data_IF_303461775764
#
_entry.id   IF_303461775764
#
_cell.length_a   1.000
_cell.length_b   1.000
_cell.length_c   1.000
_cell.angle_alpha   90.00
_cell.angle_beta   90.00
_cell.angle_gamma   90.00
#
_symmetry.space_group_name_H-M   'P 1'
#
loop_
_entity.id
_entity.type
_entity.pdbx_description
1 polymer ?
#
# COMPACT_ATOMS: atom_id res chain seq x y z
N UNK A 1 -1.96 -8.46 22.15
CA UNK A 1 -1.79 -8.20 20.91
C UNK A 1 -3.62 -7.62 20.54
N UNK A 2 -3.75 -6.87 19.80
CA UNK A 2 -5.19 -6.56 20.09
C UNK A 2 -6.02 -7.40 19.24
N UNK A 3 -7.34 -7.75 19.63
CA UNK A 3 -8.54 -8.77 19.00
C UNK A 3 -8.83 -8.24 17.64
N UNK A 4 -8.77 -8.51 16.41
CA UNK A 4 -9.54 -8.44 15.39
C UNK A 4 -11.06 -9.34 15.00
N UNK A 5 -11.81 -8.08 14.54
CA UNK A 5 -13.02 -8.70 14.15
C UNK A 5 -13.43 -9.91 13.58
N UNK A 6 -12.49 -10.01 12.62
CA UNK A 6 -12.60 -11.08 11.33
C UNK A 6 -11.25 -11.15 10.59
N UNK A 7 -10.95 -12.66 9.97
CA UNK A 7 -9.97 -12.32 9.28
C UNK A 7 -9.93 -12.22 7.63
N UNK A 8 -9.18 -11.24 7.36
CA UNK A 8 -9.15 -10.70 5.86
C UNK A 8 -8.89 -11.68 5.11
N UNK A 9 -9.47 -12.31 4.39
CA UNK A 9 -8.84 -13.62 3.07
C UNK A 9 -9.67 -12.83 1.72
N UNK A 10 -8.40 -12.97 0.30
CA UNK A 10 -9.05 -13.52 -0.79
C UNK A 10 -9.19 -14.19 -1.24
N UNK A 11 -10.30 -14.79 -1.52
CA UNK A 11 -11.15 -16.11 -2.18
C UNK A 11 -10.60 -15.95 -3.85
N UNK A 12 -9.65 -17.01 -4.51
CA UNK A 12 -9.92 -17.29 -5.52
C UNK A 12 -10.82 -18.39 -6.28
N UNK A 13 -11.56 -17.49 -6.53
CA UNK A 13 -13.25 -18.25 -7.09
C UNK A 13 -13.22 -18.20 -8.98
N UNK A 14 -12.15 -17.95 -9.60
CA UNK A 14 -11.94 -18.19 -11.08
C UNK A 14 -12.30 -19.76 -11.64
N UNK A 15 -13.21 -19.42 -12.32
CA UNK A 15 -13.72 -21.08 -12.81
C UNK A 15 -14.56 -21.71 -11.69
N UNK A 16 -14.56 -21.17 -10.47
CA UNK A 16 -15.43 -22.11 -9.32
C UNK A 16 -16.88 -21.39 -9.09
N UNK A 17 -17.54 -22.29 -8.59
CA UNK A 17 -19.05 -22.07 -8.40
C UNK A 17 -19.32 -21.76 -7.29
N UNK A 18 -20.08 -21.11 -7.46
CA UNK A 18 -20.79 -19.98 -5.97
C UNK A 18 -22.45 -20.07 -6.01
N UNK A 19 -22.77 -20.58 -4.90
CA UNK A 19 -24.22 -20.36 -4.83
C UNK A 19 -24.85 -19.25 -5.01
N UNK A 20 -25.93 -18.53 -5.25
CA UNK A 20 -26.42 -17.13 -5.31
C UNK A 20 -27.79 -17.56 -5.10
N UNK A 21 -28.25 -17.51 -4.25
CA UNK A 21 -30.10 -17.93 -4.03
C UNK A 21 -30.90 -16.43 -4.11
N UNK A 22 -31.83 -16.30 -4.66
CA UNK A 22 -32.80 -15.61 -4.48
C UNK A 22 -32.38 -14.26 -6.02
N UNK A 23 -34.03 -14.38 -6.10
CA UNK A 23 -33.92 -13.89 -7.74
C UNK A 23 -34.57 -12.33 -7.75
N UNK A 24 -34.35 -11.13 -6.32
CA UNK A 24 -34.51 -10.21 -6.26
C UNK A 24 -33.40 -9.32 -6.21
N UNK A 25 -33.97 -8.05 -6.17
CA UNK A 25 -32.67 -6.37 -6.43
C UNK A 25 -31.39 -6.59 -5.51
N UNK A 26 -31.30 -7.73 -3.97
CA UNK A 26 -30.64 -7.76 -3.64
C UNK A 26 -29.50 -8.75 -3.88
N UNK A 27 -29.88 -9.75 -4.09
CA UNK A 27 -29.08 -10.88 -4.98
C UNK A 27 -28.30 -10.41 -6.48
N UNK A 28 -28.98 -9.59 -7.02
CA UNK A 28 -27.89 -9.07 -8.11
C UNK A 28 -26.44 -8.29 -8.03
N UNK A 29 -26.48 -7.65 -7.13
CA UNK A 29 -25.43 -7.27 -6.34
C UNK A 29 -23.91 -8.32 -6.52
N UNK A 30 -24.80 -9.33 -5.55
CA UNK A 30 -23.30 -10.62 -5.44
C UNK A 30 -23.44 -11.84 -6.47
N UNK A 31 -24.56 -11.16 -7.81
CA UNK A 31 -24.49 -12.11 -8.74
C UNK A 31 -23.42 -11.81 -9.84
N UNK A 32 -23.02 -10.26 -9.80
CA UNK A 32 -21.89 -9.33 -10.52
C UNK A 32 -20.84 -9.66 -9.79
N UNK A 33 -20.50 -9.43 -8.38
CA UNK A 33 -19.40 -9.74 -7.93
C UNK A 33 -18.67 -11.20 -8.14
N UNK A 34 -19.52 -12.14 -7.82
CA UNK A 34 -19.01 -13.72 -8.21
C UNK A 34 -18.80 -13.68 -9.40
N UNK A 35 -19.48 -12.70 -10.44
CA UNK A 35 -18.99 -12.95 -11.96
C UNK A 35 -17.67 -12.55 -11.99
N UNK A 36 -17.63 -11.23 -11.54
CA UNK A 36 -16.64 -10.20 -11.91
C UNK A 36 -15.13 -10.62 -11.12
N UNK A 37 -15.06 -11.25 -10.04
CA UNK A 37 -14.32 -12.46 -9.51
C UNK A 37 -14.09 -13.55 -10.74
N UNK A 38 -14.37 -13.97 -11.68
CA UNK A 38 -14.52 -15.16 -12.79
C UNK A 38 -14.93 -16.33 -12.57
N UNK A 39 -16.10 -15.95 -11.03
CA UNK A 39 -16.66 -17.45 -10.80
C UNK A 39 -18.01 -17.86 -11.42
N UNK A 40 -18.46 -18.95 -11.57
CA UNK A 40 -19.46 -19.14 -12.04
C UNK A 40 -20.57 -19.20 -11.22
N UNK A 41 -22.30 -19.13 -11.27
CA UNK A 41 -23.18 -18.13 -10.40
C UNK A 41 -23.84 -20.30 -10.44
N UNK A 42 -24.31 -20.83 -9.31
CA UNK A 42 -25.57 -21.51 -9.10
C UNK A 42 -26.56 -21.06 -8.47
N UNK A 43 -27.81 -21.56 -9.05
CA UNK A 43 -28.68 -20.21 -8.53
C UNK A 43 -29.85 -21.87 -7.87
N UNK A 44 -29.08 -23.31 -7.71
CA UNK A 44 -30.26 -24.44 -7.13
C UNK A 44 -29.26 -24.92 -6.34
N UNK A 45 -29.82 -24.86 -4.72
CA UNK A 45 -29.30 -25.29 -3.67
C UNK A 45 -29.34 -27.06 -3.73
N UNK A 46 -29.99 -27.59 -4.35
CA UNK A 46 -29.38 -29.17 -4.43
C UNK A 46 -28.09 -29.53 -5.30
N UNK A 47 -28.26 -28.96 -6.52
CA UNK A 47 -27.28 -29.05 -7.66
C UNK A 47 -25.77 -28.11 -6.98
N UNK A 48 -26.04 -26.96 -6.16
CA UNK A 48 -25.03 -26.42 -5.54
C UNK A 48 -23.82 -27.35 -4.46
N UNK A 49 -25.07 -28.29 -3.48
CA UNK A 49 -24.67 -29.73 -2.95
C UNK A 49 -23.73 -30.59 -3.45
N UNK A 50 -24.78 -31.49 -4.63
CA UNK A 50 -23.90 -32.43 -5.01
C UNK A 50 -22.56 -31.87 -5.95
N UNK A 51 -22.52 -30.97 -6.28
CA UNK A 51 -20.99 -30.02 -7.01
C UNK A 51 -20.12 -29.71 -5.91
N UNK A 52 -20.60 -29.84 -4.62
CA UNK A 52 -19.44 -29.21 -3.67
C UNK A 52 -19.22 -27.97 -3.54
N UNK A 53 -19.99 -27.07 -3.83
CA UNK A 53 -19.93 -25.33 -3.96
C UNK A 53 -19.61 -25.05 -2.29
N UNK A 54 -18.28 -24.08 -2.06
CA UNK A 54 -17.82 -23.84 -0.73
C UNK A 54 -18.48 -22.48 -0.50
N UNK A 55 -18.85 -21.25 -1.08
CA UNK A 55 -19.41 -20.08 -1.19
C UNK A 55 -21.00 -20.11 -0.90
N UNK A 56 -21.59 -19.94 -0.15
CA UNK A 56 -23.18 -19.23 -0.83
C UNK A 56 -23.61 -17.65 -0.06
N UNK A 57 -24.16 -16.92 -0.93
CA UNK A 57 -25.42 -16.01 -1.10
C UNK A 57 -26.45 -16.07 -1.09
N UNK A 58 -26.79 -15.91 0.18
CA UNK A 58 -28.59 -15.63 -0.14
C UNK A 58 -29.30 -14.70 0.83
N UNK A 59 -30.56 -14.40 -0.67
CA UNK A 59 -30.69 -12.77 -0.73
C UNK A 59 -32.49 -12.85 -1.29
N UNK A 60 -32.95 -13.82 -0.13
CA UNK A 60 -34.59 -14.07 -0.21
C UNK A 60 -35.40 -12.64 0.33
N UNK A 61 -36.60 -12.05 0.26
CA UNK A 61 -37.12 -11.60 0.81
C UNK A 61 -37.51 -11.64 2.26
N UNK A 62 -37.85 -13.12 1.96
CA UNK A 62 -38.30 -13.69 3.36
C UNK A 62 -37.33 -14.04 4.33
N UNK A 63 -37.60 -13.93 5.60
CA UNK A 63 -36.78 -14.04 6.57
C UNK A 63 -36.55 -15.14 7.05
N UNK A 64 -37.85 -15.89 6.97
CA UNK A 64 -37.67 -17.87 7.47
C UNK A 64 -37.01 -18.23 6.32
N UNK A 65 -37.54 -18.08 5.31
CA UNK A 65 -36.75 -19.04 3.85
C UNK A 65 -34.66 -18.32 3.59
N UNK A 66 -34.73 -17.22 4.55
CA UNK A 66 -32.68 -17.39 4.49
C UNK A 66 -32.37 -18.41 5.77
N UNK A 67 -33.61 -18.14 6.47
CA UNK A 67 -31.95 -18.88 7.88
C UNK A 67 -32.58 -20.36 7.41
N UNK A 68 -33.81 -21.07 6.38
CA UNK A 68 -33.78 -22.43 6.45
C UNK A 68 -32.49 -22.35 5.18
N UNK A 69 -32.71 -21.67 3.98
CA UNK A 69 -31.44 -21.63 3.31
C UNK A 69 -30.20 -21.36 3.60
N UNK A 70 -29.95 -20.54 4.92
CA UNK A 70 -28.39 -20.51 5.36
C UNK A 70 -27.87 -21.85 6.26
N UNK A 71 -28.81 -22.10 7.33
CA UNK A 71 -28.99 -23.93 7.61
C UNK A 71 -28.70 -24.46 6.81
N UNK A 72 -29.04 -25.03 5.18
CA UNK A 72 -29.02 -26.00 4.47
C UNK A 72 -27.52 -25.96 4.37
N UNK A 73 -26.95 -24.73 4.10
CA UNK A 73 -25.96 -24.32 3.10
C UNK A 73 -25.04 -24.66 3.93
N UNK A 74 -25.17 -24.02 5.29
CA UNK A 74 -24.11 -24.59 6.30
C UNK A 74 -23.70 -26.13 6.39
N UNK A 75 -24.79 -26.67 6.64
CA UNK A 75 -24.92 -28.28 6.83
C UNK A 75 -24.06 -29.00 5.61
N UNK A 76 -24.20 -28.16 4.18
CA UNK A 76 -23.44 -28.50 3.26
C UNK A 76 -22.07 -28.49 3.17
N UNK A 77 -21.38 -27.41 4.40
CA UNK A 77 -19.85 -27.17 4.45
C UNK A 77 -19.61 -26.37 3.57
N UNK A 78 -20.90 -25.67 3.34
CA UNK A 78 -20.30 -23.85 2.58
C UNK A 78 -20.01 -22.69 3.80
N UNK A 79 -19.75 -21.77 3.53
CA UNK A 79 -19.60 -20.56 4.31
C UNK A 79 -20.85 -19.70 3.44
N UNK A 80 -21.25 -18.81 4.37
CA UNK A 80 -22.56 -18.05 4.14
C UNK A 80 -22.67 -17.16 4.45
N UNK A 81 -23.32 -16.24 3.39
CA UNK A 81 -23.18 -14.47 3.63
C UNK A 81 -24.82 -14.58 3.56
N UNK A 82 -25.52 -13.80 4.68
CA UNK A 82 -27.44 -13.52 4.37
C UNK A 82 -27.21 -12.00 4.02
N UNK A 83 -27.84 -11.78 2.91
CA UNK A 83 -28.28 -10.07 2.61
C UNK A 83 -29.13 -9.73 4.11
N UNK A 84 -28.51 -8.28 4.59
CA UNK A 84 -28.97 -7.63 5.70
C UNK A 84 -29.06 -8.23 6.67
N UNK A 85 -28.84 -9.32 6.83
CA UNK A 85 -28.62 -10.58 8.26
C UNK A 85 -27.39 -10.66 8.92
N UNK A 86 -26.45 -9.75 9.22
CA UNK A 86 -25.23 -10.50 9.87
C UNK A 86 -24.86 -11.29 10.53
N UNK A 87 -25.97 -11.48 11.37
CA UNK A 87 -26.23 -12.80 12.58
C UNK A 87 -26.40 -14.18 11.86
N UNK A 88 -26.65 -14.39 10.44
CA UNK A 88 -26.73 -15.68 9.46
C UNK A 88 -25.19 -15.58 8.92
N UNK A 89 -24.22 -14.51 8.99
CA UNK A 89 -23.26 -14.57 7.88
C UNK A 89 -22.11 -15.52 8.72
N UNK A 90 -21.28 -16.07 8.03
CA UNK A 90 -19.95 -16.64 8.17
C UNK A 90 -18.73 -15.56 7.94
N UNK A 91 -19.10 -14.66 6.88
CA UNK A 91 -18.06 -13.87 6.19
C UNK A 91 -18.63 -12.72 5.83
N UNK A 92 -18.43 -11.65 5.76
CA UNK A 92 -18.81 -10.35 5.02
C UNK A 92 -18.58 -10.16 4.17
N UNK A 93 -19.20 -9.08 2.98
CA UNK A 93 -18.52 -8.67 1.46
C UNK A 93 -17.64 -7.24 2.15
N UNK A 94 -16.33 -6.62 1.63
CA UNK A 94 -15.55 -5.60 2.11
C UNK A 94 -16.39 -4.54 1.09
N UNK A 95 -15.68 -3.34 1.46
CA UNK A 95 -16.15 -1.91 0.53
C UNK A 95 -14.65 -2.79 -0.43
N UNK A 96 -14.47 -2.88 -1.59
CA UNK A 96 -13.46 -3.10 -2.84
C UNK A 96 -13.10 -1.39 -3.28
N UNK A 97 -11.71 -1.61 -3.47
CA UNK A 97 -11.03 -0.82 -4.50
C UNK A 97 -10.41 -1.10 -5.40
N UNK A 98 -10.58 -1.35 -6.67
CA UNK A 98 -10.14 -2.37 -7.91
C UNK A 98 -9.47 -1.40 -8.57
N UNK A 99 -7.80 -1.95 -8.94
CA UNK A 99 -6.98 -1.42 -9.78
C UNK A 99 -6.16 -2.56 -10.17
N UNK A 100 -7.01 -3.84 -10.71
CA UNK A 100 -6.66 -5.38 -10.89
C UNK A 100 -4.88 -5.01 -11.73
N UNK A 101 -4.10 -6.05 -11.07
CA UNK A 101 -4.54 -6.86 -9.96
C UNK A 101 -4.12 -6.75 -8.83
N UNK A 102 -4.01 -5.52 -8.50
CA UNK A 102 -4.07 -4.43 -7.07
C UNK A 102 -5.65 -4.38 -6.30
N UNK A 103 -5.84 -5.04 -5.12
CA UNK A 103 -7.09 -5.10 -4.87
C UNK A 103 -6.78 -4.05 -3.31
N UNK A 104 -7.86 -3.68 -2.59
CA UNK A 104 -7.62 -3.25 -1.83
C UNK A 104 -9.50 -3.43 -0.74
N UNK A 105 -9.25 -4.35 0.26
CA UNK A 105 -10.74 -4.76 0.67
C UNK A 105 -10.64 -3.60 2.25
N UNK A 106 -11.53 -3.08 2.08
CA UNK A 106 -11.95 -2.09 3.54
C UNK A 106 -12.98 -3.07 4.17
N UNK A 107 -13.32 -3.41 5.70
CA UNK A 107 -13.83 -3.77 6.53
C UNK A 107 -14.33 -2.59 7.56
N UNK A 108 -14.73 -3.10 8.58
CA UNK A 108 -15.44 -2.42 9.24
C UNK A 108 -16.56 -3.60 10.28
N UNK A 109 -15.90 -4.68 10.13
CA UNK A 109 -16.16 -5.65 11.05
C UNK A 109 -17.78 -5.49 11.40
N UNK A 110 -18.81 -5.32 10.43
CA UNK A 110 -19.94 -5.15 10.19
C UNK A 110 -20.17 -3.39 11.15
N UNK A 111 -19.62 -2.76 11.56
CA UNK A 111 -19.95 -1.57 12.56
C UNK A 111 -20.48 -0.49 11.08
N UNK A 112 -20.01 0.15 10.00
CA UNK A 112 -20.57 0.82 9.14
C UNK A 112 -20.12 0.20 7.63
N UNK A 113 -21.08 -0.09 6.85
CA UNK A 113 -21.01 -0.51 5.58
C UNK A 113 -20.36 1.42 4.89
N UNK A 114 -21.35 2.66 5.50
CA UNK A 114 -21.34 4.09 5.46
C UNK A 114 -19.77 4.28 5.04
N UNK A 115 -18.95 4.40 6.27
CA UNK A 115 -17.58 4.35 6.58
C UNK A 115 -16.99 3.74 5.90
N UNK A 116 -17.04 2.72 5.74
CA UNK A 116 -16.40 1.59 4.10
C UNK A 116 -16.37 2.05 3.15
N UNK A 117 -17.67 2.38 2.40
CA UNK A 117 -17.92 3.23 1.49
C UNK A 117 -17.01 4.61 1.25
N UNK A 118 -17.45 5.53 2.30
CA UNK A 118 -16.30 6.49 1.93
C UNK A 118 -15.12 6.66 2.52
N UNK A 119 -14.51 5.54 3.32
CA UNK A 119 -13.00 5.15 3.03
C UNK A 119 -12.27 4.91 1.69
N UNK A 120 -13.31 4.12 1.04
CA UNK A 120 -12.98 3.63 -0.19
C UNK A 120 -13.00 4.23 -1.64
N UNK A 121 -14.17 5.59 -1.34
CA UNK A 121 -14.04 6.69 -2.43
C UNK A 121 -13.14 8.06 -2.19
N UNK A 122 -12.27 8.28 -0.85
CA UNK A 122 -11.54 8.63 -0.72
C UNK A 122 -10.05 8.20 -1.05
N UNK A 123 -9.79 6.82 -0.63
CA UNK A 123 -8.19 6.35 -1.41
C UNK A 123 -8.74 6.27 -2.79
N UNK A 124 -9.75 6.08 -3.99
CA UNK A 124 -9.85 5.84 -5.01
C UNK A 124 -9.47 7.45 -5.57
N UNK A 125 -9.29 8.25 -4.99
CA UNK A 125 -9.11 9.76 -5.63
C UNK A 125 -6.86 9.84 -5.20
N UNK A 126 -6.78 8.86 -4.15
CA UNK A 126 -5.30 8.88 -3.96
C UNK A 126 -4.98 8.28 -5.01
N UNK A 127 -5.19 6.87 -4.94
CA UNK A 127 -4.49 6.08 -6.00
C UNK A 127 -5.31 5.55 -7.02
N UNK A 128 -4.02 6.36 -8.27
CA UNK A 128 -3.97 6.10 -9.70
C UNK A 128 -4.37 4.75 -10.11
N UNK A 129 -4.97 4.86 -11.35
CA UNK A 129 -5.21 3.65 -11.71
C UNK A 129 -4.21 3.06 -12.33
N UNK A 130 -2.97 3.90 -12.84
CA UNK A 130 -1.87 2.84 -12.92
C UNK A 130 -0.90 1.77 -12.41
N UNK A 131 -1.52 2.05 -11.02
CA UNK A 131 -1.13 1.20 -9.83
C UNK A 131 -1.22 -0.60 -10.78
N UNK A 132 -2.30 -1.06 -11.45
CA UNK A 132 -2.58 -1.85 -12.00
C UNK A 132 -1.61 -2.34 -13.10
N UNK A 133 -1.25 -1.28 -13.55
CA UNK A 133 -0.08 -1.14 -14.61
C UNK A 133 1.27 -1.40 -14.36
N UNK A 134 1.48 -1.22 -13.16
CA UNK A 134 2.91 -0.87 -12.62
C UNK A 134 2.72 -2.47 -12.00
N UNK A 135 1.78 -3.02 -11.15
CA UNK A 135 1.86 -4.38 -10.70
C UNK A 135 2.04 -5.69 -11.77
N UNK A 136 1.03 -5.35 -12.81
CA UNK A 136 1.39 -6.19 -14.52
C UNK A 136 3.16 -6.05 -15.09
N UNK A 137 3.54 -4.85 -14.92
CA UNK A 137 5.40 -4.66 -15.51
C UNK A 137 5.76 -5.29 -14.34
N UNK A 138 5.44 -5.26 -12.93
CA UNK A 138 6.76 -5.86 -12.06
C UNK A 138 6.41 -7.76 -11.79
N UNK A 139 5.00 -7.63 -12.37
CA UNK A 139 5.27 -9.30 -12.44
C UNK A 139 5.63 -9.65 -13.97
N UNK A 140 5.54 -9.01 -15.03
CA UNK A 140 6.34 -9.55 -16.10
C UNK A 140 7.79 -9.64 -16.16
N UNK A 141 8.42 -8.83 -15.37
CA UNK A 141 9.95 -8.79 -14.96
C UNK A 141 10.23 -9.53 -14.23
N UNK A 142 9.76 -10.06 -12.95
CA UNK A 142 10.16 -11.27 -12.28
C UNK A 142 11.27 -12.22 -12.73
N UNK A 143 10.75 -12.47 -14.03
CA UNK A 143 12.37 -13.60 -14.75
C UNK A 143 13.86 -12.87 -13.99
N UNK A 144 13.49 -11.83 -14.95
CA UNK A 144 14.63 -10.78 -15.25
C UNK A 144 15.01 -10.55 -13.95
N UNK A 145 14.65 -9.70 -13.33
CA UNK A 145 14.73 -9.44 -11.64
C UNK A 145 15.56 -10.66 -10.59
N UNK A 146 14.87 -12.22 -10.55
CA UNK A 146 15.56 -12.96 -10.74
C UNK A 146 16.96 -13.39 -11.05
N UNK A 147 17.35 -13.05 -12.51
CA UNK A 147 18.45 -13.06 -13.25
C UNK A 147 19.32 -12.25 -12.68
N UNK A 148 19.02 -10.98 -12.34
CA UNK A 148 19.80 -9.22 -11.94
C UNK A 148 20.44 -10.04 -10.38
N UNK A 149 19.59 -10.24 -9.63
CA UNK A 149 19.54 -10.45 -8.30
C UNK A 149 19.00 -11.86 -7.83
N UNK A 150 20.01 -12.75 -8.03
CA UNK A 150 19.75 -14.11 -7.56
C UNK A 150 19.31 -14.24 -6.03
N UNK A 151 19.97 -13.56 -5.29
CA UNK A 151 19.85 -13.31 -3.72
C UNK A 151 18.92 -12.53 -3.26
N UNK A 152 17.82 -13.52 -2.51
CA UNK A 152 16.62 -13.29 -2.48
C UNK A 152 16.67 -11.84 -1.56
N UNK A 153 17.35 -11.30 -0.85
CA UNK A 153 17.43 -10.07 0.14
C UNK A 153 18.24 -9.02 -0.75
N UNK A 154 19.43 -8.67 -1.71
CA UNK A 154 19.41 -8.34 -2.77
C UNK A 154 17.96 -7.61 -3.57
N UNK A 155 17.26 -8.66 -3.89
CA UNK A 155 15.91 -8.31 -4.87
C UNK A 155 15.31 -7.59 -4.17
N UNK A 156 14.99 -8.21 -3.00
CA UNK A 156 13.55 -7.35 -2.06
C UNK A 156 14.32 -5.55 -2.03
N UNK A 157 15.50 -5.38 -1.44
CA UNK A 157 16.31 -4.35 -0.99
C UNK A 157 15.95 -3.48 -2.30
N UNK A 158 16.16 -4.13 -3.75
CA UNK A 158 16.50 -3.25 -5.29
C UNK A 158 14.49 -3.03 -5.34
N UNK A 159 13.62 -3.81 -5.17
CA UNK A 159 12.36 -3.51 -5.11
C UNK A 159 11.96 -2.72 -4.19
N UNK A 160 12.44 -2.37 -2.84
CA UNK A 160 11.92 -1.92 -1.81
C UNK A 160 12.41 -0.58 -2.05
N UNK A 161 13.23 -0.12 -2.42
CA UNK A 161 14.46 1.14 -2.86
C UNK A 161 13.50 1.66 -3.95
N UNK A 162 12.52 0.65 -5.30
CA UNK A 162 12.43 1.03 -6.44
C UNK A 162 10.60 1.50 -6.04
N UNK A 163 10.38 1.29 -5.11
CA UNK A 163 8.36 1.26 -4.83
C UNK A 163 8.62 2.15 -3.66
N UNK A 164 9.75 2.54 -2.74
CA UNK A 164 9.53 4.14 -2.07
C UNK A 164 8.95 5.03 -2.68
N UNK A 165 8.62 6.28 -1.31
CA UNK A 165 8.22 7.28 -2.04
C UNK A 165 9.48 8.06 -2.80
N UNK A 166 8.93 8.63 -4.08
CA UNK A 166 10.29 9.51 -4.52
C UNK A 166 11.56 8.11 -5.14
N UNK A 167 10.93 6.95 -5.36
CA UNK A 167 11.86 6.07 -5.84
C UNK A 167 11.83 6.02 -7.45
N UNK A 168 12.66 4.92 -8.32
CA UNK A 168 12.30 5.06 -9.62
C UNK A 168 10.86 4.07 -9.93
N UNK A 169 10.21 3.87 -9.27
CA UNK A 169 9.00 3.44 -9.94
C UNK A 169 7.52 3.30 -8.55
N UNK A 170 7.73 4.68 -7.59
CA UNK A 170 6.86 5.04 -6.88
C UNK A 170 5.81 4.65 -7.03
N UNK A 171 4.51 4.21 -6.90
CA UNK A 171 3.48 3.81 -7.50
C UNK A 171 2.30 4.77 -7.14
N UNK A 172 2.69 6.20 -6.74
CA UNK A 172 1.76 7.53 -6.60
C UNK A 172 2.27 7.91 -8.25
N UNK A 173 3.19 7.74 -9.01
CA UNK A 173 3.59 8.45 -10.09
C UNK A 173 2.81 7.32 -11.05
N UNK A 174 2.08 8.19 -11.69
CA UNK A 174 1.28 7.80 -12.88
C UNK A 174 2.20 6.99 -14.23
N UNK A 175 3.52 7.30 -14.19
CA UNK A 175 4.21 6.78 -15.60
C UNK A 175 5.35 5.81 -14.91
N UNK A 176 5.23 5.54 -13.30
CA UNK A 176 6.10 4.22 -12.72
C UNK A 176 6.56 3.32 -13.52
N UNK A 177 5.08 2.55 -14.20
CA UNK A 177 4.95 1.70 -14.64
C UNK A 177 5.71 1.94 -16.23
N UNK A 178 5.75 2.56 -16.49
CA UNK A 178 6.66 2.51 -17.97
C UNK A 178 8.13 2.46 -17.80
N UNK A 179 8.55 2.77 -16.97
CA UNK A 179 10.24 2.51 -15.70
C UNK A 179 10.46 1.30 -15.69
N UNK A 180 9.96 0.47 -15.69
CA UNK A 180 10.31 -0.98 -15.30
C UNK A 180 11.28 -1.71 -15.91
N UNK A 181 11.05 -1.56 -17.23
CA UNK A 181 11.97 -2.26 -18.19
C UNK A 181 13.40 -1.24 -17.85
N UNK A 182 13.76 -0.15 -17.85
CA UNK A 182 15.00 1.12 -17.81
C UNK A 182 15.18 0.14 -16.96
N UNK A 183 14.44 0.48 -15.61
CA UNK A 183 15.01 0.30 -14.32
C UNK A 183 15.47 -1.69 -13.86
N UNK A 184 15.02 -2.35 -14.44
CA UNK A 184 15.33 -3.53 -14.42
C UNK A 184 17.23 -3.80 -15.27
N UNK A 185 16.87 -2.90 -16.45
CA UNK A 185 18.00 -3.00 -17.17
C UNK A 185 19.05 -1.92 -16.47
N UNK A 186 18.78 -1.36 -15.50
CA UNK A 186 20.02 -0.71 -14.86
C UNK A 186 20.24 0.80 -15.28
N UNK A 187 19.60 1.11 -16.57
CA UNK A 187 19.66 2.20 -17.38
C UNK A 187 18.67 3.00 -16.92
N UNK A 188 18.20 2.97 -15.61
CA UNK A 188 18.13 4.46 -14.79
C UNK A 188 19.10 5.40 -14.34
N UNK A 189 18.96 6.97 -14.65
CA UNK A 189 19.61 7.72 -13.79
C UNK A 189 19.83 7.19 -12.70
N UNK A 190 20.62 7.64 -11.39
CA UNK A 190 20.95 7.22 -10.17
C UNK A 190 19.50 8.48 -9.75
N UNK A 191 18.41 7.91 -8.88
CA UNK A 191 17.59 8.80 -8.46
C UNK A 191 18.63 9.92 -7.74
N UNK A 192 18.04 11.28 -8.61
CA UNK A 192 18.39 12.39 -8.00
C UNK A 192 18.05 12.64 -6.62
N UNK A 193 19.24 12.18 -5.79
CA UNK A 193 19.27 12.57 -3.81
C UNK A 193 17.92 14.01 -3.62
N UNK A 194 16.85 13.70 -2.91
CA UNK A 194 16.40 14.92 -2.60
C UNK A 194 17.31 15.94 -1.74
N UNK A 195 17.24 17.13 -1.61
CA UNK A 195 18.27 17.84 -0.52
C UNK A 195 16.82 18.27 0.11
N UNK A 196 16.94 18.14 1.56
CA UNK A 196 15.56 18.41 2.51
C UNK A 196 16.00 19.16 3.41
N UNK A 197 15.95 20.68 3.75
CA UNK A 197 16.22 21.32 4.97
C UNK A 197 15.30 20.85 6.32
N UNK A 198 15.48 20.22 7.02
CA UNK A 198 14.98 20.51 8.25
C UNK A 198 15.33 21.46 9.41
N UNK A 199 14.18 22.20 9.85
CA UNK A 199 14.26 22.99 11.08
C UNK A 199 13.64 22.49 12.00
N UNK A 200 14.69 22.59 13.00
CA UNK A 200 14.43 21.75 14.25
C UNK A 200 13.93 22.84 15.35
N UNK A 201 12.67 22.83 15.63
CA UNK A 201 12.15 24.15 16.74
C UNK A 201 12.23 23.40 18.07
N UNK A 202 12.58 22.24 18.67
CA UNK A 202 12.45 21.91 19.75
C UNK A 202 13.88 20.37 19.57
N UNK A 203 14.36 20.22 20.91
CA UNK A 203 15.00 19.19 21.41
C UNK A 203 14.68 18.04 22.07
N UNK A 204 13.59 18.21 21.79
CA UNK A 204 12.76 17.12 22.10
C UNK A 204 11.81 15.72 20.78
N UNK A 205 12.52 14.85 20.68
CA UNK A 205 12.23 13.68 19.70
C UNK A 205 10.96 13.55 19.41
N UNK A 206 10.06 13.42 20.68
CA UNK A 206 8.63 13.49 20.23
C UNK A 206 7.80 14.69 19.82
N UNK A 207 8.55 15.73 19.62
CA UNK A 207 7.85 16.67 19.19
C UNK A 207 8.37 17.24 17.84
N UNK A 208 9.26 16.50 17.26
CA UNK A 208 9.19 16.30 15.49
C UNK A 208 7.91 15.79 15.01
N UNK A 209 7.34 16.41 14.21
CA UNK A 209 6.38 16.12 13.14
C UNK A 209 6.41 14.99 12.69
N UNK A 210 5.53 13.93 12.08
CA UNK A 210 5.08 12.76 11.38
C UNK A 210 6.15 12.87 9.78
N UNK A 211 5.90 13.88 9.37
CA UNK A 211 6.96 14.54 8.32
C UNK A 211 8.59 14.07 8.40
N UNK A 212 8.71 14.92 9.44
CA UNK A 212 10.42 14.99 10.07
C UNK A 212 10.44 13.83 10.50
N UNK A 213 10.22 13.03 11.10
CA UNK A 213 10.65 11.79 11.80
C UNK A 213 10.41 10.67 10.67
N UNK A 214 9.78 10.80 9.98
CA UNK A 214 9.99 9.75 8.70
C UNK A 214 10.93 10.23 7.90
N UNK A 215 10.85 11.70 7.45
CA UNK A 215 12.03 11.75 6.58
C UNK A 215 13.65 11.21 7.25
N UNK A 216 13.61 11.42 9.13
CA UNK A 216 14.86 11.39 9.15
C UNK A 216 15.23 10.02 9.65
N UNK A 217 13.98 8.72 9.54
CA UNK A 217 14.46 7.61 9.96
C UNK A 217 14.79 7.18 8.01
N UNK A 218 14.77 7.55 6.92
CA UNK A 218 14.53 7.61 5.60
C UNK A 218 15.78 7.74 5.25
N UNK A 219 17.18 9.06 5.50
CA UNK A 219 17.70 9.75 5.19
C UNK A 219 19.39 8.53 5.00
N UNK A 220 20.02 8.76 4.26
CA UNK A 220 21.08 8.24 4.24
C UNK A 220 22.29 8.92 4.59
N UNK A 221 22.06 10.71 4.40
CA UNK A 221 23.33 11.85 5.23
C UNK A 221 22.81 12.63 5.57
N UNK A 222 23.48 13.04 7.06
CA UNK A 222 22.69 13.92 7.82
C UNK A 222 23.82 15.20 7.68
N UNK A 223 23.35 16.41 7.11
CA UNK A 223 24.25 17.75 7.44
C UNK A 223 23.95 18.46 8.30
N UNK A 224 24.84 18.19 9.80
CA UNK A 224 24.47 18.86 10.88
C UNK A 224 24.92 20.57 10.73
N UNK A 225 24.27 21.59 10.92
CA UNK A 225 23.96 22.74 11.45
C UNK A 225 24.01 22.77 12.36
N UNK A 226 25.22 23.31 13.29
CA UNK A 226 25.17 23.59 14.76
C UNK A 226 25.12 22.24 15.46
N UNK A 227 24.85 22.34 16.89
CA UNK A 227 24.75 20.96 18.21
C UNK A 227 23.39 20.36 18.09
N UNK A 228 23.16 19.22 16.74
CA UNK A 228 22.03 19.02 17.02
C UNK A 228 22.08 17.63 18.40
N UNK A 229 20.69 17.86 19.27
CA UNK A 229 20.99 16.68 19.80
C UNK A 229 21.09 15.24 19.87
N UNK A 230 21.40 14.58 20.29
CA UNK A 230 21.74 12.72 20.31
C UNK A 230 20.27 12.36 19.90
N UNK A 231 19.40 12.80 21.34
CA UNK A 231 18.07 12.46 21.43
C UNK A 231 17.57 12.41 19.70
N UNK A 232 17.33 13.35 18.92
CA UNK A 232 17.17 14.00 17.99
C UNK A 232 17.72 12.83 16.89
N UNK A 233 19.11 12.80 16.73
CA UNK A 233 19.75 11.27 15.91
C UNK A 233 20.11 10.28 16.27
N UNK A 234 19.35 10.14 17.19
CA UNK A 234 18.94 8.44 17.31
C UNK A 234 17.44 8.05 16.67
N UNK A 235 16.37 9.29 15.96
CA UNK A 235 15.64 8.91 15.06
C UNK A 235 15.96 8.30 13.81
N UNK A 236 17.34 8.98 13.20
CA UNK A 236 17.87 8.54 12.58
C UNK A 236 18.37 7.09 11.78
N UNK A 237 18.73 6.69 10.74
CA UNK A 237 19.22 5.15 10.68
C UNK A 237 20.48 4.85 11.24
N UNK A 238 20.74 3.76 12.19
CA UNK A 238 21.87 3.72 12.58
C UNK A 238 23.14 3.81 11.43
N UNK A 239 22.82 3.37 10.47
CA UNK A 239 24.29 3.75 9.08
C UNK A 239 23.90 4.78 8.34
N UNK A 240 23.11 5.62 8.97
CA UNK A 240 23.35 7.07 8.44
C UNK A 240 24.47 7.69 8.55
N UNK A 241 25.26 8.66 7.26
CA UNK A 241 26.22 9.48 7.39
C UNK A 241 26.32 10.31 8.19
N UNK A 242 26.85 10.84 9.09
CA UNK A 242 26.76 12.38 9.49
C UNK A 242 28.04 13.03 9.33
N UNK A 243 27.58 14.52 8.58
CA UNK A 243 28.47 15.41 8.35
C UNK A 243 28.39 16.71 9.23
N UNK A 244 29.46 17.33 9.27
CA UNK A 244 28.90 18.58 9.99
C UNK A 244 28.85 19.67 8.72
N UNK A 245 27.73 20.53 9.00
CA UNK A 245 27.73 21.68 7.38
C UNK A 245 28.84 22.63 7.85
N UNK A 246 29.39 23.33 7.02
CA UNK A 246 30.89 24.08 7.41
C UNK A 246 30.06 25.67 6.09
N UNK A 247 29.15 25.50 5.62
CA UNK A 247 28.33 26.84 4.99
C UNK A 247 28.65 27.14 3.76
N UNK A 248 29.44 26.06 2.69
CA UNK A 248 29.72 25.89 1.45
C UNK A 248 28.84 24.95 0.72
N UNK A 249 28.29 25.47 -0.24
CA UNK A 249 27.24 24.33 -0.95
C UNK A 249 27.95 23.43 -1.96
N UNK A 250 29.37 23.46 -2.09
CA UNK A 250 29.68 22.73 -2.68
C UNK A 250 29.80 20.67 -3.19
N UNK A 251 29.08 20.65 -1.75
CA UNK A 251 28.85 18.95 -1.62
C UNK A 251 27.52 19.14 -2.56
N UNK A 252 26.68 19.50 -2.68
CA UNK A 252 25.13 19.93 -3.04
C UNK A 252 25.42 19.52 -4.90
N UNK A 253 26.24 19.82 -5.46
CA UNK A 253 26.11 20.19 -6.89
C UNK A 253 25.24 18.40 -7.43
N UNK A 254 24.62 18.87 -8.09
CA UNK A 254 23.93 17.84 -9.29
C UNK A 254 22.25 17.31 -8.56
N UNK A 255 21.81 17.93 -6.98
CA UNK A 255 20.57 17.70 -6.56
C UNK A 255 19.54 19.11 -7.16
N UNK A 256 18.13 18.59 -7.29
CA UNK A 256 17.19 19.82 -7.22
C UNK A 256 17.28 19.99 -5.85
N UNK A 257 16.75 21.14 -5.62
CA UNK A 257 15.90 21.84 -4.22
C UNK A 257 14.47 21.27 -4.34
N UNK A 258 13.97 20.44 -3.73
CA UNK A 258 12.88 20.15 -2.85
C UNK A 258 11.90 21.18 -2.91
N UNK A 259 10.50 21.12 -3.20
CA UNK A 259 9.35 22.35 -3.71
C UNK A 259 9.54 22.47 -1.78
N UNK A 260 10.18 23.13 -1.32
CA UNK A 260 10.24 23.88 0.12
C UNK A 260 10.81 25.66 -0.37
N UNK A 261 9.77 26.78 0.04
CA UNK A 261 10.34 27.98 -0.05
C UNK A 261 11.96 28.24 -0.46
N UNK A 262 11.76 29.15 -1.86
CA UNK A 262 13.26 29.13 -2.61
C UNK A 262 14.30 30.20 -1.85
N UNK A 263 15.60 30.13 -1.89
CA UNK A 263 16.47 30.65 -1.74
C UNK A 263 16.77 32.14 -1.87
N UNK A 264 16.08 32.94 -1.32
CA UNK A 264 16.04 34.79 -1.22
C UNK A 264 17.07 34.95 0.37
N UNK A 265 17.91 34.87 0.58
CA UNK A 265 18.28 36.03 1.49
C UNK A 265 17.76 36.19 2.91
N UNK A 266 19.01 35.45 3.73
CA UNK A 266 18.76 35.69 5.44
C UNK A 266 19.94 36.45 5.56
N UNK A 267 20.25 37.45 5.71
CA UNK A 267 21.59 37.81 6.41
C UNK A 267 21.35 37.40 7.66
N UNK A 268 22.56 37.23 8.35
CA UNK A 268 23.31 36.92 9.70
C UNK A 268 22.75 37.29 10.64
N UNK A 269 21.64 36.35 11.54
CA UNK A 269 21.53 36.40 12.73
C UNK A 269 21.57 35.68 13.58
N UNK A 270 22.47 35.97 14.76
CA UNK A 270 23.07 34.65 15.71
C UNK A 270 21.11 34.36 16.52
N UNK A 271 21.08 33.53 16.13
CA UNK A 271 20.15 32.73 17.45
C UNK A 271 19.90 31.33 16.44
N UNK A 272 20.09 30.45 17.63
CA UNK A 272 20.24 29.60 17.21
C UNK A 272 18.32 28.25 16.50
N UNK A 273 18.58 28.01 15.04
CA UNK A 273 17.99 26.96 14.53
C UNK A 273 18.92 25.40 14.48
N UNK A 274 18.62 24.78 14.35
CA UNK A 274 19.29 23.76 14.39
C UNK A 274 18.71 23.30 12.60
N UNK A 275 19.53 23.40 11.77
CA UNK A 275 19.40 22.92 10.51
C UNK A 275 20.10 21.30 10.30
N UNK A 276 19.08 20.79 9.72
CA UNK A 276 19.05 19.41 9.26
C UNK A 276 19.41 19.36 7.81
N UNK A 277 20.15 19.11 7.10
CA UNK A 277 20.04 19.40 5.87
C UNK A 277 20.52 17.95 5.41
N UNK A 278 19.09 16.91 5.33
CA UNK A 278 19.06 15.52 5.05
C UNK A 278 19.21 15.54 2.98
N UNK A 279 20.33 14.66 2.88
CA UNK A 279 20.52 14.39 1.22
C UNK A 279 20.49 12.92 1.30
N UNK A 280 19.39 12.56 0.62
CA UNK A 280 19.18 11.13 0.24
C UNK A 280 19.92 10.95 -1.07
N UNK A 281 20.72 9.50 -0.85
CA UNK A 281 20.83 9.34 -2.19
C UNK A 281 20.73 7.37 -2.56
N UNK A 282 20.14 7.05 -3.11
CA UNK A 282 19.58 5.29 -2.92
C UNK A 282 21.05 4.96 -3.27
N UNK A 283 21.18 3.76 -2.88
CA UNK A 283 22.53 2.76 -2.78
C UNK A 283 22.94 2.32 -4.87
N UNK A 284 24.01 2.77 -5.15
CA UNK A 284 24.29 2.70 -6.12
C UNK A 284 25.23 1.20 -5.78
N UNK A 285 24.68 0.00 -6.64
CA UNK A 285 25.49 -1.27 -6.45
C UNK A 285 26.78 -1.37 -6.71
N UNK A 286 27.51 -0.20 -7.60
CA UNK A 286 28.68 -0.21 -7.64
C UNK A 286 29.64 -0.12 -6.23
N UNK A 287 29.78 0.33 -5.55
CA UNK A 287 30.28 0.84 -4.48
C UNK A 287 30.41 0.05 -3.39
N UNK A 288 30.11 -1.35 -3.58
CA UNK A 288 30.95 -2.67 -2.64
C UNK A 288 31.47 -3.24 -3.28
N UNK A 289 32.97 -2.63 -3.56
CA UNK A 289 34.06 -3.54 -3.75
C UNK A 289 35.02 -3.14 -2.95
#
# INVERSE_FOLDING_TARGET
>A
MSTIASLPLFHRIAGQKVLVLGDGPAAEPKRRLVKRAGGVVVDDLARAVDEGVRLAFIAYDDAQACEVAAINARCAGMLVNVVDRPELCDFTTPSILDRDPLLIAIGTGGASAGLAKHVRLRLERVLPDSLGLLAKALEAVRPALRARFPDGADRRRAVDAALREGGALDPLDSDAFQRVDAWIGGEMPPTQGAVIELVLTSEDPDELTLRQARLLGEADVLWLDGAVPSALLSRARADAERRVWTGSSGGLAGVKEGSGGGLEGAKTAPDAGLSLILRWRPANPSEVR
#
